data_IF_560621455735
#
_entry.id   IF_560621455735
#
_cell.length_a   1.000
_cell.length_b   1.000
_cell.length_c   1.000
_cell.angle_alpha   90.00
_cell.angle_beta   90.00
_cell.angle_gamma   90.00
#
_symmetry.space_group_name_H-M   'P 1'
#
loop_
_entity.id
_entity.type
_entity.pdbx_description
1 polymer ?
#
# COMPACT_ATOMS: atom_id res chain seq x y z
N UNK A 1 14.77 -4.87 -13.36
CA UNK A 1 13.01 -3.92 -13.90
C UNK A 1 12.84 -3.94 -15.28
N UNK A 2 11.56 -4.46 -15.64
CA UNK A 2 11.27 -4.44 -17.03
C UNK A 2 10.86 -2.96 -17.32
N UNK A 3 11.03 -2.49 -18.47
CA UNK A 3 10.96 -1.11 -19.12
C UNK A 3 9.25 -1.03 -19.02
N UNK A 4 8.45 -0.01 -18.32
CA UNK A 4 7.40 0.33 -18.27
C UNK A 4 6.97 1.08 -19.49
N UNK A 5 5.59 0.87 -20.06
CA UNK A 5 5.01 1.78 -21.44
C UNK A 5 3.90 2.59 -20.74
N UNK A 6 3.96 3.66 -21.28
CA UNK A 6 2.88 4.29 -20.66
C UNK A 6 1.40 4.25 -21.67
N UNK A 7 0.63 3.35 -21.44
CA UNK A 7 -0.83 3.86 -21.60
C UNK A 7 -1.15 4.73 -21.57
N UNK A 8 -2.05 5.30 -22.69
CA UNK A 8 -2.94 6.44 -22.58
C UNK A 8 -4.21 5.76 -23.16
N UNK A 9 -5.16 5.24 -22.66
CA UNK A 9 -6.18 5.20 -22.99
C UNK A 9 -7.25 6.00 -23.12
N UNK A 10 -8.61 6.04 -23.80
CA UNK A 10 -9.50 7.08 -24.06
C UNK A 10 -10.36 7.29 -23.05
N UNK A 11 -10.67 8.87 -23.04
CA UNK A 11 -10.80 9.25 -22.04
C UNK A 11 -12.23 8.93 -21.77
N UNK A 12 -13.48 8.84 -22.39
CA UNK A 12 -14.56 8.18 -22.54
C UNK A 12 -14.90 6.65 -21.43
N UNK A 13 -13.60 5.65 -22.49
CA UNK A 13 -12.85 4.38 -21.71
C UNK A 13 -13.03 4.57 -20.39
N UNK A 14 -12.02 5.54 -19.85
CA UNK A 14 -11.81 6.09 -18.48
C UNK A 14 -12.75 6.82 -17.27
N UNK A 15 -13.57 7.51 -18.06
CA UNK A 15 -14.69 7.84 -17.37
C UNK A 15 -15.46 7.05 -17.11
N UNK A 16 -16.26 6.46 -18.14
CA UNK A 16 -16.59 4.88 -17.83
C UNK A 16 -16.96 4.10 -16.56
N UNK A 17 -15.51 3.94 -16.36
CA UNK A 17 -14.73 3.10 -14.85
C UNK A 17 -14.64 4.29 -13.72
N UNK A 18 -14.89 5.40 -14.12
CA UNK A 18 -14.01 6.63 -12.98
C UNK A 18 -12.72 6.54 -12.45
N UNK A 19 -12.42 6.37 -13.91
CA UNK A 19 -10.63 6.61 -13.58
C UNK A 19 -10.53 7.90 -14.30
N UNK A 20 -9.55 8.70 -13.50
CA UNK A 20 -8.76 9.62 -14.02
C UNK A 20 -8.03 9.80 -15.43
N UNK A 21 -8.24 11.04 -16.23
CA UNK A 21 -7.40 10.96 -17.64
C UNK A 21 -5.92 11.74 -17.25
N UNK A 22 -5.42 10.06 -16.77
CA UNK A 22 -3.83 10.41 -16.84
C UNK A 22 -3.10 8.86 -17.88
N UNK A 23 -1.94 9.41 -17.61
CA UNK A 23 -0.75 8.38 -18.49
C UNK A 23 -1.10 6.96 -17.10
N UNK A 24 -1.29 5.75 -17.50
CA UNK A 24 -1.11 4.57 -16.77
C UNK A 24 0.11 3.91 -17.44
N UNK A 25 1.40 3.76 -16.31
CA UNK A 25 2.02 2.95 -17.36
C UNK A 25 2.02 0.97 -17.30
N UNK A 26 2.09 0.45 -18.23
CA UNK A 26 1.70 -1.07 -17.99
C UNK A 26 3.33 -1.59 -18.64
N UNK A 27 2.80 -2.95 -18.19
CA UNK A 27 4.26 -3.30 -18.85
C UNK A 27 3.95 -3.90 -20.55
N UNK A 28 4.67 -4.09 -21.25
CA UNK A 28 4.78 -4.26 -23.29
C UNK A 28 3.76 -5.47 -23.24
N UNK A 29 3.78 -6.30 -22.73
CA UNK A 29 3.15 -7.29 -23.12
C UNK A 29 1.65 -7.28 -23.07
N UNK A 30 1.23 -6.18 -21.94
CA UNK A 30 -0.33 -5.85 -21.57
C UNK A 30 -0.34 -4.62 -22.35
N UNK A 31 0.44 -3.81 -22.77
CA UNK A 31 -0.01 -2.94 -23.81
C UNK A 31 -0.17 -3.31 -25.26
N UNK A 32 0.50 -4.40 -25.20
CA UNK A 32 0.06 -5.10 -26.38
C UNK A 32 -0.72 -5.99 -26.54
N UNK A 33 -1.46 -6.40 -25.54
CA UNK A 33 -2.86 -7.01 -25.68
C UNK A 33 -4.09 -5.78 -25.54
N UNK A 34 -3.94 -4.86 -24.52
CA UNK A 34 -4.80 -4.00 -24.74
C UNK A 34 -4.77 -3.40 -26.39
N UNK A 35 -4.21 -3.33 -27.18
CA UNK A 35 -4.19 -2.88 -28.47
C UNK A 35 -4.31 -3.92 -29.00
N UNK A 36 -4.76 -5.19 -29.03
CA UNK A 36 -4.70 -6.50 -29.46
C UNK A 36 -6.68 -6.53 -29.37
N UNK A 37 -6.57 -6.18 -28.10
CA UNK A 37 -8.01 -6.75 -27.32
C UNK A 37 -9.43 -5.03 -27.48
N UNK A 38 -8.97 -4.58 -28.49
CA UNK A 38 -10.33 -3.91 -28.93
C UNK A 38 -10.29 -2.51 -27.72
N UNK A 39 -8.89 -2.65 -27.21
CA UNK A 39 -9.08 -1.17 -26.36
C UNK A 39 -9.78 -2.13 -24.86
N UNK A 40 -9.40 -3.05 -24.78
CA UNK A 40 -10.01 -3.75 -23.30
C UNK A 40 -8.34 -3.57 -22.20
N UNK A 41 -9.14 -2.59 -21.18
CA UNK A 41 -7.90 -2.32 -20.37
C UNK A 41 -7.12 -2.99 -19.22
N UNK A 42 -5.94 -3.36 -19.32
CA UNK A 42 -5.27 -4.34 -18.03
C UNK A 42 -5.22 -3.48 -16.95
N UNK A 43 -6.19 -3.24 -16.06
CA UNK A 43 -6.80 -3.07 -14.48
C UNK A 43 -5.31 -3.03 -13.99
N UNK A 44 -5.26 -4.38 -13.96
CA UNK A 44 -4.05 -4.99 -12.58
C UNK A 44 -2.86 -4.27 -13.24
N UNK A 45 -2.17 -4.08 -14.56
CA UNK A 45 -0.77 -4.23 -14.43
C UNK A 45 -0.88 -2.06 -14.42
N UNK A 46 -2.29 -1.76 -14.75
CA UNK A 46 -2.28 -0.75 -14.84
C UNK A 46 -2.22 0.02 -12.97
N UNK A 47 -2.38 -0.60 -12.05
CA UNK A 47 -2.30 -1.03 -11.00
C UNK A 47 -0.85 -0.84 -10.79
N UNK A 48 -0.58 -2.02 -11.01
CA UNK A 48 0.70 -2.50 -10.85
C UNK A 48 1.85 -1.18 -10.79
N UNK A 49 2.20 -0.79 -12.29
CA UNK A 49 3.04 0.53 -12.79
C UNK A 49 2.60 1.68 -12.06
N UNK A 50 1.39 1.65 -11.90
CA UNK A 50 1.25 2.72 -10.73
C UNK A 50 1.62 2.97 -9.06
N UNK A 51 1.74 1.48 -8.64
CA UNK A 51 2.26 0.76 -7.76
C UNK A 51 3.63 1.30 -7.74
N UNK A 52 4.23 1.12 -8.70
CA UNK A 52 5.92 1.07 -8.73
C UNK A 52 6.10 2.49 -8.88
N UNK A 53 5.25 3.64 -9.83
CA UNK A 53 5.85 4.94 -10.21
C UNK A 53 5.56 5.51 -8.62
N UNK A 54 4.25 5.11 -7.63
CA UNK A 54 4.61 6.03 -6.76
C UNK A 54 5.68 5.35 -5.33
N UNK A 55 6.25 4.31 -5.78
CA UNK A 55 7.11 3.80 -4.94
C UNK A 55 8.63 4.25 -5.11
N UNK A 56 8.13 5.54 -6.41
CA UNK A 56 9.95 6.72 -6.94
C UNK A 56 9.62 7.08 -5.69
N UNK A 57 10.59 7.87 -5.47
CA UNK A 57 10.83 9.29 -4.47
C UNK A 57 10.34 11.06 -5.38
N UNK A 58 10.76 10.55 -6.54
CA UNK A 58 10.72 11.65 -7.56
C UNK A 58 9.17 12.09 -7.83
N UNK A 59 8.10 11.05 -7.24
CA UNK A 59 6.65 11.21 -8.01
C UNK A 59 5.89 11.89 -6.94
N UNK A 60 4.94 12.33 -7.56
CA UNK A 60 3.76 13.00 -6.59
C UNK A 60 2.90 11.96 -6.03
N UNK A 61 3.02 11.04 -5.30
CA UNK A 61 2.13 10.32 -4.82
C UNK A 61 0.92 10.31 -4.61
N UNK A 62 0.45 11.62 -4.28
CA UNK A 62 -0.98 11.75 -3.45
C UNK A 62 -1.91 12.18 -4.69
N UNK A 63 -1.29 12.49 -6.19
CA UNK A 63 -1.92 12.87 -7.21
C UNK A 63 -2.43 11.29 -7.83
N UNK A 64 -2.06 10.55 -7.67
CA UNK A 64 -1.62 8.93 -7.86
C UNK A 64 -2.74 7.89 -7.67
N UNK A 65 -2.83 8.30 -6.38
CA UNK A 65 -3.74 7.77 -4.96
C UNK A 65 -5.49 7.47 -5.35
N UNK A 66 -5.96 8.84 -6.09
CA UNK A 66 -7.52 8.81 -6.81
C UNK A 66 -7.42 7.06 -7.79
N UNK A 67 -6.39 7.51 -8.95
CA UNK A 67 -5.97 6.33 -9.97
C UNK A 67 -6.57 5.12 -9.02
N UNK A 68 -5.34 4.71 -8.18
CA UNK A 68 -4.81 3.59 -7.46
C UNK A 68 -5.99 3.17 -7.12
N UNK A 69 -6.95 3.58 -5.97
CA UNK A 69 -7.42 3.33 -5.17
C UNK A 69 -9.11 2.98 -5.85
N UNK A 70 -9.25 3.44 -7.32
CA UNK A 70 -10.26 2.80 -8.21
C UNK A 70 -10.16 1.66 -8.59
N UNK A 71 -8.59 1.80 -9.16
CA UNK A 71 -8.27 0.52 -9.96
C UNK A 71 -7.98 -0.69 -8.74
N UNK A 72 -7.94 -0.35 -7.47
CA UNK A 72 -8.11 -1.29 -6.42
C UNK A 72 -9.44 -2.08 -6.26
N UNK A 73 -10.26 -0.62 -6.31
CA UNK A 73 -11.83 -1.31 -5.88
C UNK A 73 -12.81 -1.61 -7.31
N UNK A 74 -12.20 -1.59 -8.59
CA UNK A 74 -12.24 -2.32 -9.92
C UNK A 74 -11.74 -3.48 -9.52
N UNK A 75 -10.97 -4.15 -9.10
CA UNK A 75 -10.01 -5.81 -9.26
C UNK A 75 -10.91 -5.98 -7.56
N UNK A 76 -11.29 -5.51 -6.52
CA UNK A 76 -11.85 -6.11 -5.55
C UNK A 76 -12.33 -7.48 -5.85
N UNK A 77 -12.84 -8.17 -5.34
CA UNK A 77 -13.97 -8.95 -4.82
C UNK A 77 -14.83 -8.51 -5.00
N UNK A 78 -16.16 -8.41 -4.61
CA UNK A 78 -17.26 -7.94 -4.09
C UNK A 78 -17.56 -7.85 -2.78
N UNK A 79 -16.78 -8.24 -1.55
CA UNK A 79 -17.16 -8.29 -0.46
C UNK A 79 -16.77 -7.05 0.36
N UNK A 80 -17.87 -6.28 0.12
CA UNK A 80 -18.00 -4.78 1.23
C UNK A 80 -17.78 -5.03 2.91
N UNK A 81 -16.85 -5.93 2.97
CA UNK A 81 -16.54 -6.71 4.53
C UNK A 81 -15.16 -4.98 5.01
N UNK A 82 -15.37 -4.38 5.86
CA UNK A 82 -14.35 -3.88 6.12
C UNK A 82 -13.13 -4.75 7.01
N UNK A 83 -13.41 -5.78 7.64
CA UNK A 83 -12.24 -6.86 7.99
C UNK A 83 -12.28 -7.97 6.97
N UNK A 84 -11.11 -8.27 6.82
CA UNK A 84 -10.82 -9.29 5.53
C UNK A 84 -9.59 -9.81 5.80
N UNK A 85 -9.48 -11.13 5.42
CA UNK A 85 -8.17 -11.92 5.73
C UNK A 85 -7.43 -12.32 4.35
N UNK A 86 -6.01 -12.12 4.13
CA UNK A 86 -5.96 -13.00 3.19
C UNK A 86 -5.04 -13.86 3.58
N UNK A 87 -4.77 -15.45 3.15
CA UNK A 87 -3.24 -16.07 3.46
C UNK A 87 -3.59 -16.93 1.86
N UNK A 88 -1.87 -17.05 1.73
CA UNK A 88 -1.45 -17.32 0.84
C UNK A 88 -0.23 -18.78 1.39
N UNK A 89 0.13 -19.64 0.49
CA UNK A 89 0.85 -20.37 1.13
C UNK A 89 2.03 -20.23 2.31
N UNK A 90 2.42 -18.89 1.86
CA UNK A 90 3.90 -18.43 2.93
C UNK A 90 3.68 -17.60 3.51
N UNK A 91 2.13 -16.85 3.89
CA UNK A 91 2.43 -15.66 4.47
C UNK A 91 0.71 -15.27 4.56
N UNK A 92 0.52 -14.43 6.09
CA UNK A 92 -0.81 -14.09 6.22
C UNK A 92 -1.14 -12.93 6.83
N UNK A 93 -1.99 -11.96 6.34
CA UNK A 93 -2.58 -11.20 7.28
C UNK A 93 -4.00 -10.33 7.38
N UNK A 94 -4.46 -10.08 8.51
CA UNK A 94 -5.50 -9.77 8.80
C UNK A 94 -5.80 -8.20 8.29
N UNK A 95 -6.89 -7.64 7.84
CA UNK A 95 -7.09 -5.89 7.44
C UNK A 95 -8.22 -5.93 8.64
N UNK A 96 -7.99 -4.73 9.15
CA UNK A 96 -8.85 -4.11 9.82
C UNK A 96 -8.71 -2.99 11.01
N UNK A 97 -9.14 -2.49 11.93
CA UNK A 97 -9.14 -1.66 12.68
C UNK A 97 -8.31 -1.86 13.67
N UNK A 98 -7.03 -1.33 13.98
CA UNK A 98 -5.92 -1.31 14.92
C UNK A 98 -6.28 0.10 16.07
N UNK A 99 -5.61 -0.49 17.11
CA UNK A 99 -6.22 0.71 18.32
C UNK A 99 -4.70 1.71 17.94
N UNK A 100 -4.48 2.54 17.90
CA UNK A 100 -3.53 3.84 17.53
C UNK A 100 -2.89 4.57 18.61
N UNK A 101 -3.81 4.50 19.90
CA UNK A 101 -3.32 4.84 21.58
C UNK A 101 -2.01 3.78 22.13
N UNK A 102 -2.12 3.02 21.32
CA UNK A 102 -0.89 1.81 21.96
C UNK A 102 0.36 1.44 20.88
N UNK A 103 0.97 1.25 21.41
CA UNK A 103 2.56 0.11 20.75
C UNK A 103 1.80 -0.15 19.75
N UNK A 104 2.45 0.69 18.51
CA UNK A 104 1.71 0.50 17.01
C UNK A 104 3.31 0.40 16.26
N UNK A 105 3.36 -0.41 15.08
CA UNK A 105 4.39 -0.31 14.01
C UNK A 105 3.13 0.48 12.99
N UNK A 106 4.13 1.70 12.02
CA UNK A 106 3.55 1.96 11.17
C UNK A 106 4.52 1.94 9.96
N UNK A 107 3.90 2.06 8.36
CA UNK A 107 4.30 1.95 7.18
C UNK A 107 4.05 3.56 7.15
N UNK A 108 4.77 4.33 6.81
CA UNK A 108 4.92 5.92 6.80
C UNK A 108 6.07 6.82 5.51
N UNK A 109 5.47 8.12 4.97
CA UNK A 109 6.40 8.27 3.94
C UNK A 109 6.22 10.08 4.42
N UNK A 110 7.05 10.61 4.65
CA UNK A 110 7.12 12.01 5.25
C UNK A 110 5.97 12.18 6.16
N UNK A 111 5.46 12.90 6.47
CA UNK A 111 3.88 12.98 7.57
C UNK A 111 3.02 12.62 6.88
N UNK A 112 2.94 11.15 6.57
CA UNK A 112 2.01 10.46 6.29
C UNK A 112 1.59 9.01 6.26
N UNK A 113 0.73 8.80 7.19
CA UNK A 113 0.46 7.14 7.67
C UNK A 113 -0.61 6.39 6.09
N UNK A 114 0.69 5.29 5.75
CA UNK A 114 0.27 4.78 4.76
C UNK A 114 -0.60 3.21 5.65
N UNK A 115 0.19 2.60 6.89
CA UNK A 115 -0.75 1.76 7.22
C UNK A 115 -0.13 1.59 8.50
N UNK A 116 -1.18 0.82 9.33
CA UNK A 116 -0.59 0.90 11.46
C UNK A 116 -0.79 -1.14 11.26
N UNK A 117 0.27 -1.39 11.76
CA UNK A 117 0.06 -2.83 11.99
C UNK A 117 0.33 -3.31 13.43
N UNK A 118 -0.61 -4.35 14.16
CA UNK A 118 -0.50 -4.51 15.40
C UNK A 118 -0.73 -5.60 15.63
N UNK A 119 -0.11 -6.49 16.50
CA UNK A 119 0.41 -7.94 16.78
C UNK A 119 -1.26 -8.27 17.09
N UNK A 120 -1.21 -9.52 17.13
CA UNK A 120 -2.36 -10.65 17.64
C UNK A 120 -1.60 -11.68 18.52
N UNK A 121 -2.49 -11.81 19.51
CA UNK A 121 -2.27 -13.46 20.41
C UNK A 121 -1.78 -14.29 19.26
N UNK A 122 -1.78 -14.98 18.38
CA UNK A 122 -1.44 -15.86 17.45
C UNK A 122 -0.10 -15.57 17.01
N UNK A 123 0.18 -14.84 16.88
CA UNK A 123 1.46 -14.02 16.12
C UNK A 123 1.66 -13.43 14.82
N UNK A 124 0.11 -13.85 14.48
CA UNK A 124 0.15 -12.91 13.03
C UNK A 124 -0.36 -11.54 13.00
N UNK A 125 -0.06 -10.57 12.04
CA UNK A 125 -0.79 -8.85 12.20
C UNK A 125 -1.81 -8.69 12.00
N UNK A 126 -2.31 -7.97 12.44
CA UNK A 126 -3.49 -6.88 11.92
C UNK A 126 -2.90 -5.69 11.74
N UNK A 127 -3.31 -5.57 10.33
CA UNK A 127 -3.10 -4.16 9.34
C UNK A 127 -3.89 -3.21 8.81
N UNK A 128 -4.36 -2.08 9.62
CA UNK A 128 -5.09 -0.84 8.84
C UNK A 128 -3.89 0.17 8.07
N UNK A 129 -5.11 0.20 6.67
CA UNK A 129 -4.78 0.87 5.98
C UNK A 129 -5.29 2.30 5.51
N UNK A 130 -4.71 3.36 4.84
CA UNK A 130 -5.31 4.83 5.03
C UNK A 130 -5.14 5.56 3.59
N UNK A 131 -4.34 4.95 3.13
CA UNK A 131 -4.06 5.20 1.64
C UNK A 131 -3.27 4.33 0.90
N UNK A 132 -3.72 4.26 -0.68
CA UNK A 132 -3.16 3.09 -1.30
C UNK A 132 -1.96 2.56 -0.96
N UNK A 133 -1.47 1.41 -1.42
CA UNK A 133 0.11 0.91 -0.92
C UNK A 133 0.62 1.47 -2.34
N UNK A 134 1.49 2.09 -2.38
CA UNK A 134 3.18 2.23 -3.15
C UNK A 134 3.58 0.55 -3.34
N UNK A 135 3.78 0.16 -4.43
CA UNK A 135 4.83 -0.88 -4.35
C UNK A 135 6.05 -1.36 -3.03
N UNK A 136 6.20 -0.12 -2.39
CA UNK A 136 7.61 -0.28 -1.26
C UNK A 136 6.90 -0.60 -0.21
N UNK A 137 5.51 -0.20 0.16
CA UNK A 137 4.56 -0.28 1.04
C UNK A 137 4.05 -1.91 0.93
N UNK A 138 3.55 -1.67 -0.01
CA UNK A 138 3.07 -3.48 -0.29
C UNK A 138 3.67 -4.56 0.23
N UNK A 139 5.36 -4.38 -0.45
CA UNK A 139 6.22 -5.73 -0.68
C UNK A 139 6.76 -5.33 0.99
N UNK A 140 6.73 -4.13 1.44
CA UNK A 140 6.92 -4.36 3.84
C UNK A 140 5.75 -4.95 3.65
N UNK A 141 4.60 -5.41 3.77
CA UNK A 141 3.56 -5.55 4.71
C UNK A 141 3.81 -7.40 4.13
N UNK A 142 3.68 -6.97 2.82
CA UNK A 142 3.80 -9.14 2.27
C UNK A 142 5.31 -9.41 2.91
N UNK A 143 6.50 -8.89 3.23
CA UNK A 143 7.61 -9.61 3.80
C UNK A 143 7.54 -9.83 5.30
N UNK A 144 6.50 -8.80 6.48
CA UNK A 144 6.29 -8.72 7.65
C UNK A 144 5.81 -10.06 7.73
N UNK A 145 4.59 -10.72 6.73
CA UNK A 145 3.17 -11.23 7.12
C UNK A 145 3.74 -12.84 6.98
N UNK A 146 5.01 -13.01 7.18
CA UNK A 146 5.57 -14.86 6.77
C UNK A 146 6.16 -15.47 8.19
N UNK A 147 5.01 -15.92 8.88
CA UNK A 147 5.62 -16.41 10.68
C UNK A 147 5.94 -15.68 11.41
N UNK A 148 6.58 -15.28 12.37
CA UNK A 148 6.07 -14.08 13.92
C UNK A 148 6.52 -12.87 12.91
N UNK A 149 5.51 -11.83 12.97
CA UNK A 149 5.49 -11.11 11.83
C UNK A 149 5.14 -9.84 12.94
N UNK A 150 5.09 -9.69 14.12
CA UNK A 150 5.89 -8.80 15.38
C UNK A 150 6.78 -8.70 15.69
N UNK A 151 7.67 -10.04 15.49
CA UNK A 151 9.51 -9.99 16.01
C UNK A 151 9.58 -9.08 14.77
N UNK A 152 9.63 -9.69 14.07
CA UNK A 152 10.26 -8.95 12.39
C UNK A 152 9.87 -7.78 12.20
N UNK A 153 8.28 -7.17 12.41
CA UNK A 153 8.46 -5.39 12.07
C UNK A 153 9.22 -4.90 13.24
N UNK A 154 8.98 -5.16 14.35
CA UNK A 154 10.10 -4.63 15.58
C UNK A 154 11.74 -4.62 15.38
N UNK A 155 12.25 -5.62 14.67
CA UNK A 155 13.73 -5.90 14.04
C UNK A 155 13.45 -4.97 12.90
N UNK A 156 12.97 -4.52 11.79
CA UNK A 156 12.60 -4.30 10.90
C UNK A 156 12.59 -2.53 11.52
N UNK A 157 12.06 -2.16 12.33
CA UNK A 157 11.93 -0.41 12.86
C UNK A 157 13.08 -0.22 13.57
N UNK A 158 13.55 -1.12 14.24
CA UNK A 158 14.85 -0.86 14.82
C UNK A 158 15.82 -0.51 14.19
N UNK A 159 15.73 -1.18 12.86
CA UNK A 159 16.75 -1.11 11.54
C UNK A 159 16.77 -0.09 11.08
N UNK A 160 15.40 1.10 11.05
CA UNK A 160 15.85 2.22 10.43
C UNK A 160 16.09 3.53 11.24
N UNK A 161 16.27 3.55 12.35
CA UNK A 161 16.35 4.24 13.22
C UNK A 161 15.42 5.52 13.82
N UNK A 162 15.43 6.06 14.50
CA UNK A 162 14.66 6.81 15.72
C UNK A 162 13.96 7.91 14.23
N UNK A 163 13.53 7.85 13.44
CA UNK A 163 13.45 9.03 12.22
C UNK A 163 12.01 8.97 12.35
N UNK A 164 11.39 9.25 13.81
CA UNK A 164 10.02 9.95 14.03
C UNK A 164 9.74 10.82 13.62
N UNK A 165 8.46 10.93 12.25
CA UNK A 165 8.17 12.29 11.73
C UNK A 165 8.88 13.17 10.64
N UNK A 166 10.22 12.50 10.80
CA UNK A 166 10.98 13.02 9.62
C UNK A 166 11.98 11.64 8.95
N UNK A 167 11.48 11.12 7.81
CA UNK A 167 11.83 9.92 7.52
C UNK A 167 13.02 10.55 6.28
N UNK A 168 14.11 9.51 6.15
CA UNK A 168 14.45 9.43 4.50
C UNK A 168 13.39 10.05 3.72
N UNK A 169 13.89 11.25 3.03
CA UNK A 169 12.86 12.93 2.61
C UNK A 169 12.56 11.73 1.19
N UNK A 170 11.42 11.70 0.90
CA UNK A 170 10.45 11.19 0.33
C UNK A 170 9.91 9.25 -0.11
N UNK A 171 11.04 9.27 1.11
CA UNK A 171 10.81 7.45 1.03
C UNK A 171 9.87 6.62 1.81
N UNK A 172 9.06 5.53 1.38
CA UNK A 172 8.37 4.75 2.34
C UNK A 172 9.61 3.89 3.40
N UNK A 173 9.02 4.18 4.72
CA UNK A 173 9.49 3.41 5.47
C UNK A 173 8.80 2.61 7.22
N UNK A 174 9.67 2.06 7.76
CA UNK A 174 8.49 1.87 8.49
C UNK A 174 9.51 2.53 9.84
N UNK A 175 7.84 2.27 11.06
CA UNK A 175 8.62 3.28 12.28
C UNK A 175 7.77 2.57 13.69
N UNK A 176 8.48 2.33 14.86
CA UNK A 176 7.51 2.19 16.19
C UNK A 176 7.83 3.01 16.67
N UNK A 177 5.96 3.39 17.44
CA UNK A 177 5.72 4.31 18.04
C UNK A 177 5.10 3.47 19.43
N UNK A 178 5.66 3.36 20.39
CA UNK A 178 5.93 2.78 22.03
C UNK A 178 3.99 3.01 22.35
N UNK A 179 4.23 4.60 22.67
CA UNK A 179 3.03 5.92 23.33
C UNK A 179 2.09 5.65 22.42
N UNK A 180 1.71 5.28 21.39
CA UNK A 180 0.96 5.10 20.28
C UNK A 180 1.33 6.40 19.04
N UNK A 181 0.56 6.64 18.28
CA UNK A 181 0.52 7.66 16.98
C UNK A 181 0.56 8.82 17.60
N UNK A 182 1.75 9.56 17.46
CA UNK A 182 1.70 11.14 17.57
C UNK A 182 2.30 11.35 19.23
N UNK A 183 3.03 10.07 19.35
CA UNK A 183 3.40 10.56 21.19
C UNK A 183 4.82 10.06 20.74
N UNK A 184 5.73 11.16 20.92
CA UNK A 184 6.86 10.95 20.44
C UNK A 184 7.45 10.25 22.15
N UNK A 185 9.12 10.03 21.90
CA UNK A 185 10.12 8.98 22.98
C UNK A 185 9.67 9.85 24.08
N UNK A 186 9.69 10.90 24.07
CA UNK A 186 10.08 11.81 25.19
C UNK A 186 8.37 12.62 26.18
N UNK A 187 7.77 11.62 25.48
CA UNK A 187 6.06 11.94 25.85
C UNK A 187 5.34 13.46 24.96
N UNK A 188 6.34 14.17 24.61
CA UNK A 188 5.88 14.96 23.74
C UNK A 188 4.38 14.61 22.12
N UNK A 189 3.64 15.53 22.37
CA UNK A 189 2.58 15.30 21.18
C UNK A 189 2.63 16.10 19.35
N UNK A 190 2.87 15.43 18.94
CA UNK A 190 3.36 15.60 17.53
C UNK A 190 1.49 15.81 17.13
N UNK A 191 1.08 16.84 16.42
CA UNK A 191 0.36 17.47 16.03
C UNK A 191 -0.59 16.75 14.84
N UNK A 192 0.93 16.85 13.99
CA UNK A 192 0.62 16.91 12.35
C UNK A 192 0.11 15.14 12.49
N UNK A 193 0.62 13.99 13.10
CA UNK A 193 0.76 12.68 13.15
C UNK A 193 -0.75 12.35 14.12
N UNK A 194 -1.20 12.85 15.24
CA UNK A 194 -2.47 13.28 15.42
C UNK A 194 -3.65 13.42 14.68
N UNK A 195 -3.53 13.90 13.96
CA UNK A 195 -4.27 13.96 12.58
C UNK A 195 -4.78 13.04 11.92
N UNK A 196 -3.40 12.13 11.75
CA UNK A 196 -3.75 10.71 11.20
C UNK A 196 -4.62 10.16 11.39
N UNK A 197 -4.91 10.14 12.92
CA UNK A 197 -5.96 9.08 13.39
C UNK A 197 -7.47 9.96 12.79
N UNK A 198 -8.01 10.95 12.25
CA UNK A 198 -9.44 10.72 11.71
C UNK A 198 -9.18 10.44 10.42
N UNK A 199 -8.46 9.60 9.79
CA UNK A 199 -8.29 9.11 8.22
C UNK A 199 -9.48 8.21 8.13
N UNK A 200 -10.12 8.06 7.38
CA UNK A 200 -11.29 7.00 6.90
C UNK A 200 -10.26 5.75 6.40
N UNK A 201 -10.67 4.45 7.29
CA UNK A 201 -10.02 3.30 6.94
C UNK A 201 -10.19 2.67 5.36
N UNK A 202 -9.32 2.08 4.76
CA UNK A 202 -9.58 1.27 3.09
C UNK A 202 -10.12 0.10 3.90
N UNK A 203 -11.79 0.00 2.51
CA UNK A 203 -12.04 -1.44 2.70
C UNK A 203 -10.75 -2.74 2.41
N UNK A 204 -11.01 -3.26 3.06
CA UNK A 204 -10.27 -4.56 3.51
C UNK A 204 -9.98 -5.39 1.67
N UNK A 205 -10.97 -5.79 1.32
CA UNK A 205 -11.10 -6.01 -0.13
C UNK A 205 -10.45 -5.27 -1.30
N UNK A 206 -10.29 -3.65 -0.83
CA UNK A 206 -9.37 -2.90 -1.77
C UNK A 206 -7.67 -3.28 -1.88
N UNK A 207 -7.24 -3.42 -0.13
CA UNK A 207 -5.73 -3.58 -0.02
C UNK A 207 -6.00 -4.86 -0.05
N UNK A 208 -6.50 -6.10 0.09
CA UNK A 208 -6.19 -7.37 -0.77
C UNK A 208 -5.98 -7.38 -2.19
N UNK A 209 -6.81 -6.69 -3.52
CA UNK A 209 -6.19 -6.13 -4.72
C UNK A 209 -4.83 -5.68 -4.85
N UNK A 210 -4.55 -4.73 -3.85
CA UNK A 210 -3.28 -4.20 -3.99
C UNK A 210 -2.07 -5.58 -3.93
N UNK A 211 -2.32 -5.57 -2.76
CA UNK A 211 -1.28 -6.85 -2.38
C UNK A 211 -1.13 -8.24 -3.16
N UNK A 212 -2.85 -8.54 -4.08
CA UNK A 212 -2.54 -9.77 -4.84
C UNK A 212 -1.69 -9.05 -6.39
N UNK A 213 -2.02 -8.17 -6.58
CA UNK A 213 -1.16 -7.52 -7.78
C UNK A 213 -0.02 -6.89 -7.30
N UNK A 214 0.73 -6.79 -6.03
CA UNK A 214 2.02 -6.41 -6.01
C UNK A 214 2.72 -7.72 -5.94
N UNK A 215 1.92 -8.96 -5.27
CA UNK A 215 2.17 -10.19 -4.67
C UNK A 215 2.78 -10.71 -6.82
N UNK A 216 1.51 -10.66 -7.44
CA UNK A 216 1.41 -11.61 -8.84
C UNK A 216 2.79 -11.04 -9.58
N UNK A 217 3.15 -10.11 -9.66
CA UNK A 217 3.71 -9.13 -10.42
C UNK A 217 4.97 -9.03 -9.73
N UNK A 218 5.60 -9.12 -8.31
CA UNK A 218 6.60 -9.06 -7.66
C UNK A 218 7.44 -10.52 -8.27
N UNK A 219 6.66 -11.66 -8.12
CA UNK A 219 7.24 -12.73 -8.43
C UNK A 219 7.89 -13.29 -9.55
N UNK A 220 7.12 -11.97 -10.96
CA UNK A 220 8.18 -12.14 -11.86
C UNK A 220 9.77 -11.08 -12.03
N UNK A 221 9.84 -10.83 -11.13
CA UNK A 221 10.90 -9.97 -11.23
C UNK A 221 12.49 -10.00 -10.54
N UNK A 222 12.03 -11.41 -10.03
CA UNK A 222 13.46 -12.73 -9.34
C UNK A 222 13.72 -14.05 -10.19
N UNK A 223 13.68 -13.75 -11.54
CA UNK A 223 14.06 -14.87 -12.19
C UNK A 223 14.80 -14.19 -13.62
#
# INVERSE_FOLDING_TARGET
MQPMIELHPRAEALSGLGLPAIPYPVALPAFQAAVANDGALPLADMLHGLQLRAADGNANHQRLEPAMARLAELLAASDASDVGSVARENWWLEFGPVDLDRAIITVQRGASLLAAIAPRSDGRLRVATYRPLDARAAGMLLALATGNGWQRALDAAAGVGEHFGGGVEGATHIAYWEAGIGIGPDGSVLPEWREQRTRALRHAAHVVAELDTCHAFGLHATR
#
